data_IF_942647568206
#
_entry.id   IF_942647568206
#
_cell.length_a   1.000
_cell.length_b   1.000
_cell.length_c   1.000
_cell.angle_alpha   90.00
_cell.angle_beta   90.00
_cell.angle_gamma   90.00
#
_symmetry.space_group_name_H-M   'P 1'
#
loop_
_entity.id
_entity.type
_entity.pdbx_description
1 polymer ?
#
# COMPACT_ATOMS: atom_id res chain seq x y z
N UNK A 1 -30.16 1.96 0.08
CA UNK A 1 -29.18 0.70 -0.73
C UNK A 1 -29.04 1.41 -1.81
N UNK A 2 -29.80 1.61 -2.58
CA UNK A 2 -29.23 2.32 -4.07
C UNK A 2 -28.49 3.65 -4.24
N UNK A 3 -29.37 4.23 -3.44
CA UNK A 3 -28.37 5.61 -3.34
C UNK A 3 -27.19 5.58 -2.34
N UNK A 4 -27.22 4.88 -1.67
CA UNK A 4 -26.10 4.50 -0.65
C UNK A 4 -24.38 4.45 -1.43
N UNK A 5 -25.07 3.64 -2.98
CA UNK A 5 -23.74 3.07 -3.58
C UNK A 5 -23.57 4.53 -5.14
N UNK A 6 -24.80 5.30 -5.25
CA UNK A 6 -24.83 6.50 -6.05
C UNK A 6 -23.86 7.59 -5.16
N UNK A 7 -23.25 7.78 -4.04
CA UNK A 7 -22.85 8.78 -2.85
C UNK A 7 -21.74 8.20 -2.65
N UNK A 8 -20.99 6.73 -2.79
CA UNK A 8 -19.63 6.31 -2.54
C UNK A 8 -19.00 7.23 -3.39
N UNK A 9 -17.77 8.16 -2.73
CA UNK A 9 -16.83 8.41 -3.49
C UNK A 9 -15.70 7.47 -4.21
N UNK A 10 -16.33 6.83 -4.64
CA UNK A 10 -15.60 6.09 -5.67
C UNK A 10 -14.23 5.80 -6.02
N UNK A 11 -13.54 7.17 -6.24
CA UNK A 11 -12.23 7.38 -5.98
C UNK A 11 -11.35 7.15 -4.96
N UNK A 12 -11.60 7.07 -3.40
CA UNK A 12 -11.32 6.51 -2.55
C UNK A 12 -10.74 5.14 -2.00
N UNK A 13 -12.32 4.42 -2.50
CA UNK A 13 -12.31 3.05 -2.75
C UNK A 13 -11.14 1.97 -3.94
N UNK A 14 -11.40 2.66 -4.95
CA UNK A 14 -10.29 3.08 -6.09
C UNK A 14 -8.89 3.01 -5.71
N UNK A 15 -8.16 3.84 -4.48
CA UNK A 15 -7.03 4.51 -4.64
C UNK A 15 -6.62 3.36 -3.33
N UNK A 16 -8.15 2.77 -2.43
CA UNK A 16 -7.54 1.98 -1.47
C UNK A 16 -7.05 0.59 -2.35
N UNK A 17 -8.07 0.14 -3.30
CA UNK A 17 -7.40 -1.36 -4.28
C UNK A 17 -5.98 -0.74 -4.35
N UNK A 18 -5.99 0.48 -5.49
CA UNK A 18 -4.93 0.51 -5.90
C UNK A 18 -3.91 0.66 -4.82
N UNK A 19 -3.66 0.95 -4.42
CA UNK A 19 -2.70 0.93 -2.97
C UNK A 19 -2.23 -0.67 -2.84
N UNK A 20 -3.40 -0.97 -2.42
CA UNK A 20 -3.36 -2.61 -1.63
C UNK A 20 -2.52 -3.70 -2.42
N UNK A 21 -3.23 -2.98 -3.72
CA UNK A 21 -2.79 -4.17 -5.12
C UNK A 21 -0.88 -3.91 -4.70
N UNK A 22 -0.92 -2.40 -5.07
CA UNK A 22 0.47 -2.23 -5.64
C UNK A 22 1.76 -2.38 -4.29
N UNK A 23 1.39 -2.12 -2.90
CA UNK A 23 2.16 -2.31 -1.32
C UNK A 23 1.90 -4.03 -1.25
N UNK A 24 0.78 -4.25 -1.62
CA UNK A 24 0.30 -6.39 -1.35
C UNK A 24 0.76 -6.97 -2.45
N UNK A 25 1.50 -6.79 -3.65
CA UNK A 25 1.82 -7.82 -4.72
C UNK A 25 2.60 -8.99 -4.44
N UNK A 26 3.84 -8.80 -3.52
CA UNK A 26 4.65 -9.38 -2.80
C UNK A 26 3.79 -10.40 -1.88
N UNK A 27 2.69 -10.08 -1.15
CA UNK A 27 2.04 -10.34 0.19
C UNK A 27 1.24 -11.80 -0.35
N UNK A 28 1.18 -11.88 -1.38
CA UNK A 28 1.44 -13.85 -1.97
C UNK A 28 1.65 -14.15 -2.05
N UNK A 29 3.11 -13.46 -2.21
CA UNK A 29 4.27 -14.67 -2.54
C UNK A 29 4.90 -15.43 -1.13
N UNK A 30 4.20 -14.01 -0.29
CA UNK A 30 4.72 -14.68 1.53
C UNK A 30 3.71 -15.79 1.88
N UNK A 31 2.70 -15.36 1.64
CA UNK A 31 1.34 -16.44 1.98
C UNK A 31 1.42 -17.80 1.24
N UNK A 32 1.82 -17.84 0.01
CA UNK A 32 2.21 -19.01 -1.32
C UNK A 32 3.69 -19.95 -0.26
N UNK A 33 4.55 -19.52 0.45
CA UNK A 33 5.75 -19.67 0.74
C UNK A 33 5.60 -19.98 2.14
N UNK A 34 4.49 -19.56 2.92
CA UNK A 34 4.28 -19.85 4.40
C UNK A 34 3.15 -20.93 4.54
N UNK A 35 2.60 -21.23 4.00
CA UNK A 35 1.71 -22.26 3.24
C UNK A 35 2.57 -23.97 2.28
N UNK A 36 3.89 -23.42 2.25
CA UNK A 36 4.17 -24.40 1.37
C UNK A 36 5.08 -25.63 2.00
N UNK A 37 4.92 -25.79 3.07
CA UNK A 37 5.02 -27.22 3.40
C UNK A 37 4.19 -27.76 4.27
N UNK A 38 2.55 -26.95 4.07
CA UNK A 38 0.89 -27.98 4.28
C UNK A 38 1.02 -29.16 3.65
N UNK A 39 0.52 -30.19 3.93
CA UNK A 39 -0.40 -31.13 3.15
C UNK A 39 -1.17 -30.56 2.02
N UNK A 40 -1.69 -31.37 0.57
CA UNK A 40 -2.13 -30.43 -0.28
C UNK A 40 -3.90 -30.33 0.00
N UNK A 41 -4.55 -31.38 1.46
CA UNK A 41 -5.52 -30.87 1.54
C UNK A 41 -5.81 -29.19 2.85
N UNK A 42 -5.14 -29.37 3.31
CA UNK A 42 -4.72 -28.04 4.12
C UNK A 42 -4.50 -27.32 4.09
N UNK A 43 -3.85 -26.63 2.66
CA UNK A 43 -3.36 -25.58 2.19
C UNK A 43 -4.12 -24.30 1.91
N UNK A 44 -5.30 -24.83 1.62
CA UNK A 44 -6.54 -23.96 1.63
C UNK A 44 -6.66 -23.09 2.61
N UNK A 45 -6.79 -24.24 3.83
CA UNK A 45 -7.49 -23.96 5.09
C UNK A 45 -6.46 -22.93 5.84
N UNK A 46 -5.36 -23.09 5.48
CA UNK A 46 -3.88 -22.39 6.00
C UNK A 46 -3.59 -20.60 5.22
N UNK A 47 -4.11 -20.84 3.82
CA UNK A 47 -4.74 -19.30 3.11
C UNK A 47 -5.70 -19.06 3.81
N UNK A 48 -6.82 -19.50 3.78
CA UNK A 48 -8.04 -18.84 4.07
C UNK A 48 -7.71 -18.08 5.55
N UNK A 49 -7.94 -19.21 6.42
CA UNK A 49 -7.59 -18.54 7.91
C UNK A 49 -6.80 -17.44 8.47
N UNK A 50 -5.39 -17.80 7.73
CA UNK A 50 -3.92 -16.70 7.21
C UNK A 50 -4.63 -15.68 6.79
N UNK A 51 -5.15 -15.19 5.57
CA UNK A 51 -5.23 -14.17 5.06
C UNK A 51 -6.87 -13.65 5.72
N UNK A 52 -7.83 -14.33 6.41
CA UNK A 52 -8.79 -13.86 7.28
C UNK A 52 -8.27 -13.08 8.22
N UNK A 53 -7.07 -13.54 9.43
CA UNK A 53 -6.78 -13.20 9.89
C UNK A 53 -5.52 -11.98 9.77
N UNK A 54 -5.30 -11.79 8.77
CA UNK A 54 -4.38 -10.78 8.07
C UNK A 54 -5.31 -9.39 7.99
N UNK A 55 -6.31 -9.66 7.10
CA UNK A 55 -7.51 -8.87 6.67
C UNK A 55 -7.61 -8.32 8.56
N UNK A 56 -8.54 -9.19 9.12
CA UNK A 56 -8.76 -8.54 10.45
C UNK A 56 -7.94 -7.36 11.18
N UNK A 57 -6.51 -7.61 11.07
CA UNK A 57 -5.43 -7.12 11.62
C UNK A 57 -5.37 -5.43 10.69
N UNK A 58 -5.39 -6.19 9.59
CA UNK A 58 -5.20 -4.80 8.84
C UNK A 58 -6.31 -3.82 9.20
N UNK A 59 -7.58 -4.07 8.96
CA UNK A 59 -9.07 -3.18 9.46
C UNK A 59 -8.82 -2.30 11.05
N UNK A 60 -8.11 -3.58 11.96
CA UNK A 60 -8.15 -2.59 13.56
C UNK A 60 -6.41 -1.62 13.20
N UNK A 61 -5.35 -2.07 12.93
CA UNK A 61 -4.21 -1.64 12.42
C UNK A 61 -4.86 0.03 11.37
N UNK A 62 -5.61 0.12 10.52
CA UNK A 62 -6.12 0.91 9.83
C UNK A 62 -7.00 1.81 10.78
N UNK A 63 -8.38 1.48 11.76
CA UNK A 63 -8.82 2.16 12.46
C UNK A 63 -7.76 2.93 13.49
N UNK A 64 -6.74 2.03 14.24
CA UNK A 64 -5.54 2.83 14.71
C UNK A 64 -4.96 3.82 14.30
N UNK A 65 -4.65 3.97 13.19
CA UNK A 65 -4.40 4.63 12.48
C UNK A 65 -5.10 5.92 11.74
N UNK A 66 -6.09 5.62 11.74
CA UNK A 66 -7.40 6.51 11.75
C UNK A 66 -7.25 7.52 12.65
N UNK A 67 -7.65 7.23 14.31
CA UNK A 67 -7.20 7.79 15.40
C UNK A 67 -5.93 8.61 15.46
N UNK A 68 -5.15 8.22 15.55
CA UNK A 68 -3.90 8.80 15.47
C UNK A 68 -3.64 10.13 14.47
N UNK A 69 -4.17 9.64 13.37
CA UNK A 69 -4.00 10.83 12.73
C UNK A 69 -4.97 12.33 12.91
N UNK A 70 -5.62 11.94 13.54
CA UNK A 70 -6.67 12.89 14.11
C UNK A 70 -5.63 14.29 15.38
N UNK A 71 -4.21 13.57 15.94
CA UNK A 71 -3.37 13.94 16.52
C UNK A 71 -2.38 15.13 15.71
N UNK A 72 -2.18 16.41 16.01
CA UNK A 72 -1.91 17.26 15.69
C UNK A 72 -0.03 16.86 15.22
N UNK A 73 0.50 17.46 13.78
CA UNK A 73 1.86 16.50 13.58
C UNK A 73 1.88 15.48 12.87
N UNK A 74 0.30 14.20 13.14
CA UNK A 74 0.76 12.54 12.81
C UNK A 74 0.64 12.82 10.93
N UNK A 75 -0.24 14.15 10.83
CA UNK A 75 -0.26 13.76 9.56
C UNK A 75 0.81 13.99 8.56
N UNK A 76 1.54 14.97 9.03
CA UNK A 76 2.73 15.40 8.56
C UNK A 76 4.00 14.40 8.54
N UNK A 77 4.11 13.80 9.75
CA UNK A 77 4.26 12.25 9.69
C UNK A 77 4.58 11.57 8.88
N UNK A 78 3.19 11.17 8.78
CA UNK A 78 2.71 9.87 7.70
C UNK A 78 2.78 10.56 6.40
N UNK A 79 2.77 11.85 6.41
CA UNK A 79 2.76 12.16 4.89
C UNK A 79 4.23 12.15 4.47
N UNK A 80 5.58 12.32 5.52
CA UNK A 80 6.54 12.41 5.19
C UNK A 80 6.78 10.87 4.69
N UNK A 81 6.23 9.98 6.47
CA UNK A 81 6.51 8.41 5.51
C UNK A 81 5.64 8.02 3.91
N UNK A 82 5.20 8.62 4.14
CA UNK A 82 4.19 8.24 2.29
C UNK A 82 4.95 8.54 1.02
N UNK A 83 5.76 10.30 1.60
CA UNK A 83 6.90 10.40 0.27
C UNK A 83 7.97 9.47 0.31
N UNK A 84 8.36 8.96 1.30
CA UNK A 84 9.67 7.72 1.45
C UNK A 84 9.36 6.43 1.15
N UNK A 85 7.74 5.64 1.22
CA UNK A 85 6.91 5.16 0.65
C UNK A 85 7.05 4.60 -0.75
N UNK A 86 6.74 6.00 -1.20
CA UNK A 86 6.37 6.16 -2.85
C UNK A 86 7.79 6.07 -3.76
N UNK A 87 8.96 6.70 -2.77
CA UNK A 87 10.19 6.99 -3.43
C UNK A 87 10.85 5.32 -3.80
N UNK A 88 10.81 4.88 -2.41
CA UNK A 88 11.31 3.71 -2.22
C UNK A 88 10.50 2.37 -3.06
N UNK A 89 9.35 2.49 -3.49
CA UNK A 89 8.59 1.78 -4.55
C UNK A 89 9.22 1.98 -5.80
N UNK A 90 9.33 2.99 -6.24
CA UNK A 90 10.18 3.35 -7.60
C UNK A 90 11.36 2.94 -7.62
N UNK A 91 12.53 2.55 -6.40
CA UNK A 91 13.64 1.76 -6.40
C UNK A 91 13.79 0.47 -6.68
N UNK A 92 14.61 0.34 -6.90
CA UNK A 92 14.35 -1.66 -7.29
C UNK A 92 15.36 -1.78 -6.09
N UNK A 93 14.24 -3.31 -5.44
CA UNK A 93 14.74 -3.44 -4.03
C UNK A 93 15.37 -4.99 -4.51
N UNK A 94 16.10 -5.24 -3.88
CA UNK A 94 16.68 -6.90 -3.45
C UNK A 94 15.13 -7.61 -2.69
N UNK A 95 15.06 -9.11 -3.45
CA UNK A 95 14.09 -9.40 -2.06
C UNK A 95 14.48 -9.64 -1.14
N UNK A 96 13.38 -8.96 -0.26
CA UNK A 96 13.52 -8.74 0.98
C UNK A 96 12.95 -9.88 1.86
N UNK A 97 12.63 -10.82 0.60
CA UNK A 97 11.09 -11.52 1.45
C UNK A 97 11.91 -13.16 1.63
N UNK A 98 12.72 -13.44 1.35
CA UNK A 98 13.46 -14.81 0.62
C UNK A 98 13.75 -15.75 2.03
N UNK A 99 13.71 -15.11 3.47
CA UNK A 99 13.67 -15.82 4.25
C UNK A 99 12.28 -16.47 5.05
N UNK A 100 11.56 -16.76 4.70
CA UNK A 100 9.93 -17.15 4.98
C UNK A 100 10.00 -18.43 5.09
N UNK A 101 10.67 -19.07 6.28
CA UNK A 101 10.43 -20.44 6.38
C UNK A 101 9.04 -21.08 6.49
N UNK A 102 8.85 -21.93 5.60
CA UNK A 102 7.23 -22.51 5.33
C UNK A 102 7.24 -23.18 6.85
N UNK A 103 5.58 -23.09 7.14
CA UNK A 103 5.15 -23.64 8.34
C UNK A 103 4.74 -25.48 8.17
N UNK A 104 5.34 -26.49 8.97
CA UNK A 104 4.41 -27.57 9.32
C UNK A 104 3.43 -28.03 9.25
N UNK A 105 3.03 -27.09 10.44
CA UNK A 105 1.10 -27.13 10.70
C UNK A 105 0.65 -26.14 10.05
N UNK A 106 -0.92 -25.90 10.44
CA UNK A 106 -1.61 -25.16 9.77
C UNK A 106 -1.48 -23.33 10.26
N UNK A 107 -1.72 -23.86 11.89
CA UNK A 107 -1.62 -22.58 12.67
C UNK A 107 0.21 -22.28 12.49
N UNK A 108 0.93 -22.90 12.60
CA UNK A 108 2.43 -22.10 11.89
C UNK A 108 2.06 -21.30 10.63
N UNK A 109 1.64 -21.37 9.94
CA UNK A 109 1.76 -20.92 8.57
C UNK A 109 0.33 -19.45 8.87
N UNK A 110 0.03 -19.57 9.26
CA UNK A 110 -1.21 -18.68 10.13
C UNK A 110 -0.62 -17.70 10.79
N UNK A 111 0.30 -17.80 12.05
CA UNK A 111 1.15 -16.73 12.64
C UNK A 111 2.26 -16.51 11.41
N UNK A 112 3.02 -16.87 10.78
CA UNK A 112 3.99 -16.69 9.95
C UNK A 112 3.27 -15.25 8.77
N UNK A 113 1.62 -15.93 8.23
CA UNK A 113 0.99 -14.87 7.03
C UNK A 113 0.91 -13.80 8.41
N UNK A 114 0.74 -13.71 9.58
CA UNK A 114 0.19 -12.51 10.07
C UNK A 114 1.05 -11.76 10.82
N UNK A 115 2.06 -12.48 11.07
CA UNK A 115 3.53 -11.46 11.28
C UNK A 115 3.63 -10.89 10.29
N UNK A 116 3.71 -11.77 8.95
CA UNK A 116 4.20 -10.97 8.04
C UNK A 116 3.55 -9.41 7.14
N UNK A 117 2.15 -10.27 7.50
CA UNK A 117 1.33 -9.02 7.22
C UNK A 117 1.32 -7.93 8.03
N UNK A 118 1.74 -8.10 9.38
CA UNK A 118 1.56 -7.00 10.06
C UNK A 118 3.27 -6.29 9.86
N UNK A 119 4.58 -6.50 9.15
CA UNK A 119 5.56 -5.78 9.29
C UNK A 119 5.47 -5.35 7.99
N UNK A 120 4.64 -5.79 7.05
CA UNK A 120 4.45 -5.70 5.48
C UNK A 120 3.44 -4.18 5.88
N UNK A 121 2.49 -4.41 6.40
CA UNK A 121 1.41 -4.32 6.12
C UNK A 121 1.58 -2.41 6.91
N UNK A 122 2.95 -2.01 7.63
CA UNK A 122 2.66 -0.94 8.89
C UNK A 122 2.58 0.74 7.48
N UNK A 123 3.24 -0.02 5.98
CA UNK A 123 3.53 1.44 5.48
C UNK A 123 1.99 1.49 4.50
N UNK A 124 1.55 0.27 4.26
CA UNK A 124 0.29 0.48 3.45
C UNK A 124 -0.81 0.51 4.39
N UNK A 125 -0.79 0.42 5.39
CA UNK A 125 -2.04 1.39 6.69
C UNK A 125 -1.97 2.81 6.77
N UNK A 126 -0.60 3.36 6.74
CA UNK A 126 -0.20 4.72 6.60
C UNK A 126 -0.94 5.12 5.24
N UNK A 127 -1.15 4.52 4.20
CA UNK A 127 -1.25 4.93 2.59
C UNK A 127 -2.79 4.79 2.48
N UNK A 128 -3.67 4.03 3.02
CA UNK A 128 -4.75 3.49 2.91
C UNK A 128 -5.59 4.36 4.15
N UNK A 129 -4.83 4.52 5.16
CA UNK A 129 -5.44 5.71 5.79
C UNK A 129 -5.41 7.03 5.44
N UNK A 130 -4.08 7.54 4.98
CA UNK A 130 -4.14 9.06 4.49
C UNK A 130 -5.25 9.04 2.95
N UNK A 131 -5.36 7.87 2.19
CA UNK A 131 -6.31 7.90 0.97
C UNK A 131 -8.10 8.17 1.67
N UNK A 132 -8.14 7.47 3.42
CA UNK A 132 -9.51 7.43 3.68
C UNK A 132 -9.93 8.71 4.06
N UNK A 133 -9.48 9.34 4.55
CA UNK A 133 -9.59 11.03 5.38
C UNK A 133 -9.65 11.50 4.36
N UNK A 134 -9.70 11.50 3.04
CA UNK A 134 -10.20 12.48 1.86
C UNK A 134 -11.64 12.33 1.77
N UNK A 135 -12.37 11.30 2.41
CA UNK A 135 -13.46 10.87 2.04
C UNK A 135 -14.55 11.23 3.70
N UNK A 136 -15.51 11.97 3.49
CA UNK A 136 -16.67 12.04 5.05
C UNK A 136 -16.07 11.14 5.72
N UNK A 137 -16.21 11.94 7.19
CA UNK A 137 -15.78 11.27 8.39
C UNK A 137 -16.48 10.16 8.82
N UNK A 138 -18.32 9.85 8.32
CA UNK A 138 -18.92 9.45 8.94
C UNK A 138 -18.79 7.99 8.14
N UNK A 139 -17.94 8.23 6.95
CA UNK A 139 -18.54 6.44 5.85
C UNK A 139 -16.46 6.04 5.90
N UNK A 140 -15.70 7.16 6.61
CA UNK A 140 -14.20 6.58 6.34
C UNK A 140 -14.14 4.75 6.41
N UNK A 141 -14.60 4.10 7.32
CA UNK A 141 -13.97 3.09 7.87
C UNK A 141 -14.50 2.04 6.95
N UNK A 142 -16.14 2.08 6.21
CA UNK A 142 -16.48 1.73 5.42
C UNK A 142 -16.17 1.37 3.91
N UNK A 143 -15.42 2.94 3.40
CA UNK A 143 -14.49 2.68 2.27
C UNK A 143 -13.12 1.81 2.58
N UNK A 144 -12.32 1.86 3.50
CA UNK A 144 -11.75 0.87 3.74
C UNK A 144 -11.80 -0.52 3.79
N UNK A 145 -12.89 -1.05 4.80
CA UNK A 145 -13.45 -2.42 4.73
C UNK A 145 -13.84 -2.90 3.55
N UNK A 146 -14.98 -2.14 2.65
CA UNK A 146 -15.19 -2.36 1.48
C UNK A 146 -14.30 -2.79 0.43
N UNK A 147 -12.83 -2.08 0.16
CA UNK A 147 -11.77 -1.78 -0.53
C UNK A 147 -10.91 -2.97 -0.30
N UNK A 148 -10.89 -3.43 1.33
CA UNK A 148 -9.79 -5.33 1.67
C UNK A 148 -10.28 -5.92 1.11
N UNK A 149 -11.99 -5.89 1.45
CA UNK A 149 -12.70 -7.14 1.32
C UNK A 149 -12.76 -7.39 -0.39
N UNK A 150 -12.35 -6.47 -1.07
CA UNK A 150 -12.53 -6.18 -2.80
C UNK A 150 -11.22 -6.97 -3.17
N UNK A 151 -10.23 -5.83 -2.68
CA UNK A 151 -8.63 -6.00 -2.93
C UNK A 151 -8.31 -7.38 -2.71
N UNK A 152 -8.05 -7.97 -1.41
CA UNK A 152 -7.55 -8.94 -0.87
C UNK A 152 -7.93 -10.44 -1.72
N UNK A 153 -9.01 -10.96 -2.10
CA UNK A 153 -9.55 -11.61 -2.93
C UNK A 153 -8.29 -11.67 -4.06
N UNK A 154 -8.50 -10.79 -4.60
CA UNK A 154 -8.17 -10.46 -6.36
C UNK A 154 -6.35 -11.08 -5.99
N UNK A 155 -5.53 -10.08 -5.03
CA UNK A 155 -4.12 -10.41 -4.64
C UNK A 155 -4.29 -12.17 -4.64
N UNK A 156 -4.72 -13.04 -3.85
CA UNK A 156 -4.87 -13.91 -3.03
C UNK A 156 -4.64 -14.89 -4.74
N UNK A 157 -5.85 -14.74 -5.39
CA UNK A 157 -6.28 -15.46 -6.17
C UNK A 157 -5.80 -15.06 -7.58
N UNK A 158 -5.29 -13.75 -8.00
CA UNK A 158 -5.17 -13.16 -9.04
C UNK A 158 -3.49 -12.83 -8.75
N UNK A 159 -2.97 -13.13 -7.84
CA UNK A 159 -1.54 -13.12 -7.61
C UNK A 159 -0.34 -12.68 -9.29
N UNK A 160 -0.68 -14.26 -9.44
CA UNK A 160 0.79 -14.70 -10.75
C UNK A 160 -0.47 -13.40 -11.84
N UNK A 161 -1.47 -12.79 -12.18
CA UNK A 161 -1.99 -11.94 -13.00
C UNK A 161 -1.60 -10.70 -12.49
N UNK A 162 -1.49 -10.34 -11.41
CA UNK A 162 -1.03 -9.03 -10.87
C UNK A 162 0.21 -8.87 -11.15
N UNK A 163 0.95 -9.86 -10.60
CA UNK A 163 2.48 -10.05 -10.90
C UNK A 163 3.13 -9.94 -12.27
N UNK A 164 2.26 -11.11 -13.10
CA UNK A 164 2.42 -10.43 -14.43
C UNK A 164 2.38 -9.07 -14.98
N UNK A 165 1.24 -8.70 -14.83
CA UNK A 165 0.80 -7.33 -15.41
C UNK A 165 1.72 -6.42 -14.72
N UNK A 166 2.19 -5.83 -13.51
CA UNK A 166 3.15 -5.53 -13.03
C UNK A 166 4.36 -5.55 -13.91
N UNK A 167 4.89 -6.74 -13.92
CA UNK A 167 6.09 -6.80 -14.97
C UNK A 167 5.91 -6.31 -16.19
N UNK A 168 4.79 -6.58 -16.95
CA UNK A 168 4.76 -6.18 -17.91
C UNK A 168 4.31 -5.04 -18.39
N UNK A 169 3.86 -3.72 -17.45
CA UNK A 169 3.12 -2.75 -17.60
C UNK A 169 4.60 -1.73 -16.05
N UNK A 170 5.56 -2.04 -16.26
CA UNK A 170 6.27 -1.45 -14.86
C UNK A 170 5.43 0.38 -14.17
N UNK A 171 4.75 0.91 -15.78
CA UNK A 171 4.35 2.10 -15.56
C UNK A 171 3.21 2.28 -14.53
N UNK A 172 2.66 1.12 -14.38
CA UNK A 172 1.58 0.64 -13.10
C UNK A 172 2.20 1.29 -11.41
N UNK A 173 3.21 0.74 -11.74
CA UNK A 173 4.69 0.71 -9.93
C UNK A 173 4.54 2.62 -9.98
N UNK A 174 4.89 3.36 -11.24
CA UNK A 174 5.05 4.44 -11.49
C UNK A 174 4.02 5.82 -11.01
N UNK A 175 3.04 5.30 -11.59
CA UNK A 175 1.44 5.95 -11.20
C UNK A 175 0.85 5.60 -9.67
N UNK A 176 1.61 4.28 -9.11
CA UNK A 176 1.19 3.70 -7.66
C UNK A 176 2.46 4.93 -6.98
N UNK A 177 2.96 5.12 -7.12
CA UNK A 177 4.28 6.11 -6.54
C UNK A 177 3.82 7.35 -6.52
N UNK A 178 3.23 7.62 -7.85
CA UNK A 178 2.65 9.26 -8.03
C UNK A 178 1.43 8.99 -6.93
N UNK A 179 0.46 8.18 -6.85
CA UNK A 179 -0.74 8.31 -6.11
C UNK A 179 -0.27 8.16 -4.22
N UNK A 180 1.16 7.52 -4.11
CA UNK A 180 1.00 8.13 -2.78
C UNK A 180 1.94 9.25 -2.66
N UNK A 181 2.54 9.79 -3.27
CA UNK A 181 3.04 11.30 -3.11
C UNK A 181 1.70 12.43 -3.67
N UNK A 182 0.58 11.77 -4.14
CA UNK A 182 -0.51 12.92 -4.20
C UNK A 182 -1.57 12.63 -2.67
N UNK A 183 -1.32 11.73 -2.04
CA UNK A 183 -1.78 11.27 -1.13
C UNK A 183 -1.19 12.09 -0.09
N UNK A 184 0.48 12.10 -0.26
CA UNK A 184 1.37 12.66 1.18
C UNK A 184 0.99 14.27 0.79
N UNK A 185 0.80 14.73 -0.53
CA UNK A 185 0.88 16.02 -0.22
C UNK A 185 -0.32 17.28 0.02
N UNK A 186 -1.21 15.77 0.03
CA UNK A 186 -2.48 16.33 0.74
C UNK A 186 -2.59 16.35 2.05
N UNK A 187 -1.59 15.13 2.81
CA UNK A 187 -1.35 15.03 4.43
C UNK A 187 -0.60 15.96 4.97
N UNK A 188 0.15 16.53 4.56
CA UNK A 188 1.46 17.47 4.79
C UNK A 188 0.98 18.71 5.13
N UNK A 189 -0.35 19.15 4.19
CA UNK A 189 -0.87 20.51 4.45
C UNK A 189 -2.30 20.44 5.20
N UNK A 190 -3.11 19.54 5.30
CA UNK A 190 -3.90 19.25 5.95
C UNK A 190 -3.90 18.72 7.10
N UNK A 191 -2.67 18.91 8.04
CA UNK A 191 -2.19 19.08 9.26
C UNK A 191 -3.19 19.77 10.32
N UNK A 192 -3.10 19.40 11.15
CA UNK A 192 -4.00 20.40 12.07
C UNK A 192 -3.18 21.49 12.62
N UNK A 193 -2.14 21.13 12.87
CA UNK A 193 -0.64 22.39 13.11
C UNK A 193 -0.97 23.19 12.26
N UNK A 194 -0.73 22.98 10.32
CA UNK A 194 -0.66 24.35 9.83
C UNK A 194 -1.53 24.33 9.21
N UNK A 195 -2.63 24.15 9.49
CA UNK A 195 -4.24 25.08 9.76
C UNK A 195 -4.50 25.87 10.46
N UNK A 196 -3.96 25.71 11.84
CA UNK A 196 -3.43 26.14 13.25
C UNK A 196 -2.62 27.94 13.06
N UNK A 197 -1.44 27.31 12.40
CA UNK A 197 -0.47 28.86 11.99
C UNK A 197 -0.46 29.22 10.91
N UNK A 198 -1.05 28.75 9.72
CA UNK A 198 -0.87 29.29 8.42
C UNK A 198 -3.00 29.59 7.81
N UNK A 199 -3.69 28.69 8.84
CA UNK A 199 -5.22 29.44 8.35
C UNK A 199 -5.79 28.40 7.01
N UNK A 200 -6.83 28.20 7.41
CA UNK A 200 -7.75 27.20 6.13
C UNK A 200 -6.77 27.29 4.12
N UNK A 201 -6.56 25.84 3.72
CA UNK A 201 -5.25 25.96 3.30
C UNK A 201 -6.63 26.34 1.79
N UNK A 202 -6.40 27.03 0.81
CA UNK A 202 -7.05 27.17 -0.31
C UNK A 202 -7.33 25.88 -1.19
N UNK A 203 -8.66 25.20 -1.94
CA UNK A 203 -8.63 24.54 -2.39
C UNK A 203 -7.47 24.34 -3.87
N UNK A 204 -7.14 25.18 -4.26
CA UNK A 204 -5.93 25.69 -5.28
C UNK A 204 -4.65 25.11 -4.51
N UNK A 205 -4.47 25.58 -3.56
CA UNK A 205 -3.34 24.68 -2.88
C UNK A 205 -3.02 23.47 -2.60
N UNK A 206 -4.33 23.04 -2.12
CA UNK A 206 -4.37 21.69 -1.21
C UNK A 206 -4.39 20.98 -2.84
N UNK A 207 -4.65 21.25 -4.09
CA UNK A 207 -4.36 20.70 -5.27
C UNK A 207 -2.59 20.56 -6.14
N UNK A 208 -2.38 21.84 -5.60
CA UNK A 208 -1.01 21.95 -5.58
C UNK A 208 0.07 21.34 -5.00
N UNK A 209 -0.67 21.42 -3.66
CA UNK A 209 0.32 20.58 -2.72
C UNK A 209 0.22 18.67 -3.09
N UNK A 210 -0.92 18.57 -3.73
CA UNK A 210 -1.42 16.65 -4.23
C UNK A 210 -0.36 16.55 -5.32
N UNK A 211 -0.07 17.31 -6.56
CA UNK A 211 0.59 17.29 -7.65
C UNK A 211 2.06 17.58 -7.23
N UNK A 212 2.13 18.95 -6.11
CA UNK A 212 3.73 19.04 -5.95
C UNK A 212 4.33 17.26 -5.43
N UNK A 213 3.61 16.52 -4.24
CA UNK A 213 3.86 15.57 -3.72
C UNK A 213 4.05 14.52 -4.92
N UNK A 214 3.38 14.54 -5.77
CA UNK A 214 3.20 13.52 -6.56
C UNK A 214 4.48 13.85 -7.57
N UNK A 215 4.32 14.83 -8.20
CA UNK A 215 5.96 14.72 -9.02
C UNK A 215 7.31 14.79 -8.19
N UNK A 216 7.26 15.01 -7.09
CA UNK A 216 8.11 14.92 -6.18
C UNK A 216 8.62 13.55 -5.97
N UNK A 217 7.85 12.54 -5.40
CA UNK A 217 7.66 10.97 -5.51
C UNK A 217 8.42 10.33 -6.74
N UNK A 218 7.90 10.96 -7.88
CA UNK A 218 7.86 10.31 -9.53
C UNK A 218 10.00 11.04 -9.62
N UNK A 219 9.91 11.90 -9.11
CA UNK A 219 10.92 12.57 -10.01
C UNK A 219 12.23 12.23 -8.90
N UNK A 220 12.17 11.99 -7.57
CA UNK A 220 13.28 11.68 -7.10
C UNK A 220 13.43 10.07 -6.80
N UNK A 221 12.36 9.22 -6.47
CA UNK A 221 12.37 7.66 -7.19
C UNK A 221 12.92 7.60 -8.02
N UNK A 222 12.50 7.89 -9.56
CA UNK A 222 12.95 8.05 -10.97
C UNK A 222 14.55 8.27 -10.73
N UNK A 223 14.89 9.11 -10.34
CA UNK A 223 16.90 9.70 -10.18
C UNK A 223 17.24 8.69 -9.16
N UNK A 224 16.56 8.09 -7.93
CA UNK A 224 17.46 7.69 -7.66
C UNK A 224 17.59 6.09 -7.66
N UNK A 225 16.65 5.40 -8.38
CA UNK A 225 16.18 4.37 -9.47
C UNK A 225 16.99 4.10 -10.51
N UNK A 226 17.18 5.24 -11.31
CA UNK A 226 18.45 5.77 -12.53
C UNK A 226 20.16 5.56 -11.62
N UNK A 227 20.41 5.80 -10.60
CA UNK A 227 21.73 5.35 -9.96
C UNK A 227 21.76 4.17 -9.37
N UNK A 228 21.33 3.42 -8.76
CA UNK A 228 21.06 2.09 -8.55
C UNK A 228 21.03 1.26 -9.52
N UNK A 229 20.44 1.66 -10.72
CA UNK A 229 20.69 0.72 -11.42
C UNK A 229 21.89 -0.01 -12.16
N UNK A 230 22.37 -1.11 -11.77
CA UNK A 230 23.49 -1.57 -12.67
C UNK A 230 23.79 -1.43 -13.70
N UNK A 231 25.15 -0.77 -14.15
CA UNK A 231 25.74 -0.02 -15.40
C UNK A 231 25.39 -1.61 -16.40
N UNK A 232 24.75 -1.56 -16.86
CA UNK A 232 24.66 -2.65 -17.82
C UNK A 232 26.38 -2.06 -19.00
N UNK A 233 27.08 -2.64 -18.71
CA UNK A 233 28.55 -1.98 -19.48
C UNK A 233 29.11 -3.45 -20.23
N UNK A 234 29.23 -4.39 -21.36
CA UNK A 234 29.91 -4.55 -21.59
C UNK A 234 30.02 -6.39 -22.14
N UNK A 235 28.38 -6.27 -22.31
CA UNK A 235 28.11 -7.50 -23.58
C UNK A 235 28.03 -7.05 -24.30
N UNK A 236 29.05 -6.98 -25.31
CA UNK A 236 29.60 -7.14 -26.99
C UNK A 236 30.95 -6.55 -27.20
N UNK A 237 31.67 -7.57 -27.60
CA UNK A 237 32.60 -7.15 -29.16
C UNK A 237 34.25 -7.27 -28.56
N UNK A 238 34.63 -8.48 -28.39
CA UNK A 238 35.89 -8.73 -29.44
C UNK A 238 35.98 -10.06 -29.40
N UNK A 239 35.71 -10.76 -30.73
CA UNK A 239 36.50 -11.67 -31.52
C UNK A 239 36.94 -12.67 -30.98
#
# INVERSE_FOLDING_TARGET
>A
MLETLQTLHWGAVFQIILIDVLLGGDNAVVIALACRGLEHSKRMQGILWGTAGAIILRVLLIAFALTLLAIPFLKIVGGALLLWIGIKLLVPQEDEHGNIKGGTTVWAAIKTIIIADFIMSLDNVVAIAGAAQSTQLDHQMYYVIFGLIVSVPIIVWGSTLVLRLIDRFPLVVTFGAGLLGWIAGGMLVSDIFIIQQFGEITVPALYAAHVVGAVLVIAIGKWVGLRKAPTKENANGSV
#
